data_IF_785498851839
#
_entry.id   IF_785498851839
#
_cell.length_a   1.000
_cell.length_b   1.000
_cell.length_c   1.000
_cell.angle_alpha   90.00
_cell.angle_beta   90.00
_cell.angle_gamma   90.00
#
_symmetry.space_group_name_H-M   'P 1'
#
loop_
_entity.id
_entity.type
_entity.pdbx_description
1 polymer ?
#
# COMPACT_ATOMS: atom_id res chain seq x y z
N UNK A 1 2.76 -9.52 -3.04
CA UNK A 1 1.91 -8.66 -2.78
C UNK A 1 2.61 -7.70 -1.86
N UNK A 2 2.31 -6.36 -2.14
CA UNK A 2 3.30 -5.38 -1.95
C UNK A 2 3.98 -5.29 -0.14
N UNK A 3 5.02 -5.19 -0.15
CA UNK A 3 5.23 -4.99 1.44
C UNK A 3 4.43 -3.88 2.23
N UNK A 4 3.99 -3.28 1.49
CA UNK A 4 3.16 -1.93 1.95
C UNK A 4 2.12 -2.22 2.25
N UNK A 5 1.56 -3.48 1.32
CA UNK A 5 -0.02 -3.65 1.34
C UNK A 5 -0.19 -4.83 3.09
N UNK A 6 0.92 -5.50 2.95
CA UNK A 6 1.38 -6.19 4.27
C UNK A 6 1.60 -5.99 5.83
N UNK A 7 2.07 -4.36 5.38
CA UNK A 7 1.96 -3.37 6.14
C UNK A 7 0.71 -2.94 7.06
N UNK A 8 0.00 -2.71 6.05
CA UNK A 8 -1.56 -1.80 6.43
C UNK A 8 -2.05 -2.98 7.31
N UNK A 9 -2.09 -4.43 6.66
CA UNK A 9 -2.87 -5.59 6.90
C UNK A 9 -1.99 -6.30 9.08
N UNK A 10 -0.83 -5.58 9.03
CA UNK A 10 -0.41 -5.67 10.24
C UNK A 10 -0.88 -4.65 10.76
N UNK A 11 -1.05 -3.51 10.83
CA UNK A 11 -1.30 -2.36 11.19
C UNK A 11 -2.85 -2.72 11.58
N UNK A 12 -3.63 -3.45 10.83
CA UNK A 12 -5.61 -3.28 11.08
C UNK A 12 -5.18 -4.74 12.05
N UNK A 13 -4.58 -5.49 11.72
CA UNK A 13 -4.76 -7.10 12.97
C UNK A 13 -4.24 -6.15 14.28
N UNK A 14 -2.84 -5.55 14.20
CA UNK A 14 -2.58 -4.73 15.98
C UNK A 14 -3.66 -4.49 16.07
N UNK A 15 -4.48 -3.46 15.85
CA UNK A 15 -5.55 -2.36 15.67
C UNK A 15 -6.88 -3.30 16.38
N UNK A 16 -6.90 -4.35 15.97
CA UNK A 16 -7.98 -5.74 16.62
C UNK A 16 -7.38 -6.09 17.75
N UNK A 17 -6.39 -6.79 17.69
CA UNK A 17 -5.74 -7.31 18.97
C UNK A 17 -5.64 -6.57 20.37
N UNK A 18 -5.34 -4.83 20.16
CA UNK A 18 -5.59 -3.97 20.88
C UNK A 18 -6.98 -3.88 21.06
N UNK A 19 -8.26 -4.05 21.01
CA UNK A 19 -9.44 -4.07 21.28
C UNK A 19 -9.60 -4.96 21.70
N UNK A 20 -9.63 -6.47 21.06
CA UNK A 20 -9.63 -7.54 21.98
C UNK A 20 -9.05 -7.90 23.33
N UNK A 21 -7.92 -7.17 23.29
CA UNK A 21 -7.27 -6.78 24.52
C UNK A 21 -7.68 -6.15 25.41
N UNK A 22 -7.85 -5.33 25.38
CA UNK A 22 -8.78 -4.01 26.09
C UNK A 22 -10.00 -4.77 26.66
N UNK A 23 -10.88 -5.19 26.00
CA UNK A 23 -12.10 -6.06 26.57
C UNK A 23 -11.95 -6.75 27.35
N UNK A 24 -10.85 -7.81 26.75
CA UNK A 24 -10.97 -9.38 27.70
C UNK A 24 -10.00 -9.08 29.00
N UNK A 25 -9.11 -7.97 29.14
CA UNK A 25 -8.59 -6.94 30.16
C UNK A 25 -9.54 -6.55 31.18
N UNK A 26 -10.69 -5.53 30.91
CA UNK A 26 -11.36 -5.36 31.16
C UNK A 26 -12.87 -6.47 32.51
N UNK A 27 -12.63 -7.34 31.58
CA UNK A 27 -13.93 -8.30 31.68
C UNK A 27 -12.94 -9.18 33.55
N UNK A 28 -11.67 -9.41 33.25
CA UNK A 28 -10.94 -10.27 34.20
C UNK A 28 -10.70 -9.17 35.54
N UNK A 29 -9.76 -8.20 34.75
CA UNK A 29 -9.93 -6.73 36.13
C UNK A 29 -10.85 -6.61 37.01
N UNK A 30 -12.31 -6.80 36.22
CA UNK A 30 -13.65 -6.43 37.33
C UNK A 30 -14.41 -7.99 38.33
N UNK A 31 -13.72 -9.00 37.50
CA UNK A 31 -13.93 -10.03 38.74
C UNK A 31 -12.58 -9.85 39.60
N UNK A 32 -11.74 -9.98 39.65
CA UNK A 32 -10.99 -9.71 41.01
C UNK A 32 -11.01 -8.58 41.51
N UNK A 33 -11.05 -7.25 41.39
CA UNK A 33 -10.75 -6.42 42.00
C UNK A 33 -11.89 -5.12 41.72
N UNK A 34 -12.54 -4.26 42.34
CA UNK A 34 -13.18 -3.05 42.24
C UNK A 34 -12.18 -2.14 41.80
N UNK A 35 -12.47 -1.99 40.32
CA UNK A 35 -11.73 -1.38 39.31
C UNK A 35 -11.24 0.39 39.75
N UNK A 36 -9.94 0.16 40.01
CA UNK A 36 -9.89 1.94 40.07
C UNK A 36 -9.80 2.33 38.15
N UNK A 37 -10.32 3.73 39.27
CA UNK A 37 -10.71 4.71 37.75
C UNK A 37 -9.53 4.77 36.71
N UNK A 38 -8.06 5.08 37.76
CA UNK A 38 -7.36 4.99 36.66
C UNK A 38 -7.06 3.52 35.85
N UNK A 39 -6.93 2.53 36.11
CA UNK A 39 -7.02 1.10 35.13
C UNK A 39 -7.74 1.34 34.32
N UNK A 40 -9.42 1.61 34.66
CA UNK A 40 -10.56 2.07 33.86
C UNK A 40 -9.99 2.66 32.20
N UNK A 41 -9.20 3.95 33.17
CA UNK A 41 -9.15 5.00 31.37
C UNK A 41 -8.39 4.60 31.14
N UNK A 42 -6.97 3.82 31.19
CA UNK A 42 -6.04 3.34 30.36
C UNK A 42 -6.62 1.96 29.24
N UNK A 43 -7.58 1.53 29.76
CA UNK A 43 -8.34 0.38 29.03
C UNK A 43 -9.10 1.19 28.07
N UNK A 44 -9.72 1.87 28.07
CA UNK A 44 -10.72 3.03 27.37
C UNK A 44 -9.19 3.65 26.31
N UNK A 45 -8.42 4.16 27.16
CA UNK A 45 -7.16 4.81 25.75
C UNK A 45 -6.71 3.68 24.80
N UNK A 46 -6.18 2.42 25.40
CA UNK A 46 -5.46 1.08 24.90
C UNK A 46 -7.10 0.91 23.65
N UNK A 47 -8.34 0.63 24.17
CA UNK A 47 -9.38 0.58 23.16
C UNK A 47 -9.38 1.54 21.87
N UNK A 48 -9.31 2.82 22.33
CA UNK A 48 -9.58 4.08 21.50
C UNK A 48 -8.50 3.90 19.85
N UNK A 49 -7.12 3.66 21.08
CA UNK A 49 -5.72 3.69 19.94
C UNK A 49 -5.81 1.96 19.35
N UNK A 50 -6.69 1.30 19.56
CA UNK A 50 -7.18 0.45 18.43
C UNK A 50 -8.02 0.59 17.26
N UNK A 51 -8.94 1.19 17.52
CA UNK A 51 -10.16 1.91 16.81
C UNK A 51 -9.28 2.68 15.78
N UNK A 52 -8.76 3.73 16.30
CA UNK A 52 -7.75 4.73 15.45
C UNK A 52 -6.82 3.87 14.23
N UNK A 53 -6.08 2.79 14.76
CA UNK A 53 -5.45 2.25 13.66
C UNK A 53 -6.50 1.78 12.45
N UNK A 54 -7.39 0.87 13.11
CA UNK A 54 -8.28 0.67 12.40
C UNK A 54 -9.22 1.66 11.20
N UNK A 55 -9.15 2.91 11.92
CA UNK A 55 -9.86 4.04 11.07
C UNK A 55 -9.06 4.82 9.77
N UNK A 56 -7.62 4.35 10.81
CA UNK A 56 -6.16 4.61 9.75
C UNK A 56 -6.34 3.91 8.39
N UNK A 57 -6.37 2.04 8.50
CA UNK A 57 -6.07 1.84 7.77
C UNK A 57 -7.06 1.09 6.47
N UNK A 58 -8.03 0.98 7.24
CA UNK A 58 -9.57 0.41 6.41
C UNK A 58 -9.49 1.31 5.28
N UNK A 59 -9.90 2.79 5.27
CA UNK A 59 -10.61 3.96 3.90
C UNK A 59 -9.26 2.77 2.95
N UNK A 60 -7.91 2.29 2.49
CA UNK A 60 -6.96 2.06 1.72
C UNK A 60 -7.36 0.50 1.36
N UNK A 61 -7.33 -0.11 2.81
CA UNK A 61 -7.79 -1.43 2.42
C UNK A 61 -8.84 -1.78 1.70
N UNK A 62 -9.78 -1.19 2.20
CA UNK A 62 -11.30 -0.93 1.49
C UNK A 62 -10.71 -1.28 -0.58
N UNK A 63 -10.09 -0.82 -0.60
CA UNK A 63 -10.23 -0.80 -2.70
C UNK A 63 -9.14 -1.75 -2.85
N UNK A 64 -8.59 -2.76 -2.09
CA UNK A 64 -7.78 -3.62 -2.37
C UNK A 64 -8.90 -4.95 -2.44
N UNK A 65 -9.85 -5.09 -1.07
CA UNK A 65 -10.38 -6.01 -0.83
C UNK A 65 -11.83 -6.05 -1.72
N UNK A 66 -12.28 -4.53 -2.35
CA UNK A 66 -13.08 -4.96 -3.60
C UNK A 66 -12.71 -4.76 -5.06
N UNK A 67 -11.26 -4.73 -4.94
CA UNK A 67 -10.88 -4.60 -5.86
C UNK A 67 -11.05 -3.41 -7.11
N UNK A 68 -11.37 -2.16 -6.36
CA UNK A 68 -11.58 -1.32 -7.15
C UNK A 68 -10.19 -0.16 -7.45
N UNK A 69 -9.76 -0.50 -8.76
CA UNK A 69 -8.61 -0.17 -9.12
C UNK A 69 -8.75 0.83 -10.36
N UNK A 70 -7.96 2.01 -10.82
CA UNK A 70 -7.47 2.39 -11.79
C UNK A 70 -6.88 2.78 -12.36
N UNK A 71 -6.58 2.71 -13.89
CA UNK A 71 -5.79 2.48 -14.32
C UNK A 71 -5.04 4.03 -15.89
N UNK A 72 -4.08 4.71 -14.70
CA UNK A 72 -3.68 5.67 -15.44
C UNK A 72 -2.31 5.22 -16.58
N UNK A 73 -2.69 5.91 -17.91
CA UNK A 73 -2.07 5.54 -18.86
C UNK A 73 -1.30 6.82 -19.80
N UNK A 74 -0.62 6.34 -19.98
CA UNK A 74 0.21 7.97 -20.83
C UNK A 74 1.74 7.44 -20.98
N UNK A 75 2.61 8.65 -21.64
CA UNK A 75 4.25 8.51 -21.97
C UNK A 75 4.83 8.63 -20.62
N UNK A 76 5.74 7.40 -20.59
CA UNK A 76 6.47 7.28 -19.45
C UNK A 76 7.73 7.62 -19.55
N UNK A 77 8.90 7.16 -18.91
CA UNK A 77 10.41 7.00 -18.73
C UNK A 77 10.84 6.18 -17.81
N UNK A 78 11.61 4.96 -17.67
CA UNK A 78 11.59 3.94 -16.92
C UNK A 78 13.09 4.16 -16.29
N UNK A 79 12.88 4.26 -15.51
CA UNK A 79 14.68 4.13 -14.32
C UNK A 79 14.48 2.77 -13.46
N UNK A 80 15.90 2.35 -13.50
CA UNK A 80 15.87 1.34 -12.71
C UNK A 80 16.69 1.77 -11.20
N UNK A 81 16.54 1.88 -10.23
CA UNK A 81 17.08 1.84 -9.21
C UNK A 81 18.46 0.77 -8.46
N UNK A 82 19.32 0.58 -8.95
CA UNK A 82 20.39 -0.36 -8.87
C UNK A 82 20.81 -0.39 -7.19
N UNK A 83 20.45 1.11 -6.95
CA UNK A 83 20.97 1.20 -5.58
C UNK A 83 19.93 0.86 -4.21
N UNK A 84 19.04 0.37 -4.59
CA UNK A 84 17.75 0.37 -3.58
C UNK A 84 17.82 -1.14 -3.51
N UNK A 85 17.64 -1.92 -2.25
CA UNK A 85 17.73 -3.68 -2.13
C UNK A 85 16.23 -3.35 -1.08
N UNK A 86 15.37 -4.22 -2.18
CA UNK A 86 15.60 -5.08 -3.51
C UNK A 86 15.65 -3.92 -4.53
N UNK A 87 16.46 -4.05 -5.55
CA UNK A 87 16.29 -3.16 -6.82
C UNK A 87 14.77 -3.23 -7.15
N UNK A 88 14.75 -1.59 -7.76
CA UNK A 88 13.02 -1.26 -8.17
C UNK A 88 13.43 -0.77 -9.89
N UNK A 89 12.21 -0.75 -10.18
CA UNK A 89 11.85 -0.21 -11.31
C UNK A 89 11.10 1.10 -11.23
N UNK A 90 11.20 2.07 -11.62
CA UNK A 90 10.86 3.27 -11.54
C UNK A 90 10.13 3.78 -12.83
N UNK A 91 8.64 4.22 -13.13
CA UNK A 91 8.11 4.72 -14.00
C UNK A 91 7.73 6.17 -13.82
N UNK A 92 8.26 7.39 -14.28
CA UNK A 92 8.15 8.69 -14.61
C UNK A 92 6.68 8.85 -15.35
N UNK A 93 6.13 9.37 -15.02
CA UNK A 93 5.24 10.00 -16.17
C UNK A 93 5.56 11.90 -16.17
N UNK A 94 5.96 12.21 -17.28
CA UNK A 94 6.40 13.60 -18.06
C UNK A 94 5.22 14.21 -17.77
N UNK A 95 4.11 14.23 -17.94
CA UNK A 95 2.80 15.16 -18.35
C UNK A 95 2.23 15.27 -17.12
N UNK A 96 2.18 14.32 -16.06
CA UNK A 96 1.39 14.94 -14.88
C UNK A 96 2.70 14.92 -13.92
N UNK A 97 3.98 14.55 -13.82
CA UNK A 97 4.64 14.39 -12.76
C UNK A 97 4.68 13.38 -12.14
N UNK A 98 3.36 12.50 -12.51
CA UNK A 98 3.37 11.33 -11.46
C UNK A 98 4.34 10.26 -11.26
N UNK A 99 5.08 9.75 -10.30
CA UNK A 99 5.66 8.87 -10.27
C UNK A 99 5.65 7.28 -9.28
N UNK A 100 5.93 6.02 -9.51
CA UNK A 100 5.53 4.72 -9.18
C UNK A 100 6.37 3.83 -9.18
N UNK A 101 6.97 3.41 -8.30
CA UNK A 101 8.13 2.08 -8.03
C UNK A 101 7.53 1.28 -8.09
N UNK A 102 8.47 0.16 -8.54
CA UNK A 102 7.53 -1.37 -8.13
C UNK A 102 9.09 -1.94 -8.53
N UNK A 103 8.52 -3.35 -7.15
CA UNK A 103 9.75 -4.28 -6.88
C UNK A 103 9.91 -5.04 -8.29
N UNK A 104 8.78 -6.05 -8.61
CA UNK A 104 8.87 -6.71 -9.92
C UNK A 104 9.37 -5.85 -11.23
N UNK A 105 10.81 -6.00 -11.55
CA UNK A 105 11.38 -5.29 -12.53
C UNK A 105 11.10 -5.86 -14.35
N UNK A 106 11.24 -4.63 -14.97
CA UNK A 106 11.14 -5.39 -16.49
C UNK A 106 12.49 -5.48 -16.94
N UNK A 107 12.90 -6.43 -17.90
CA UNK A 107 13.61 -6.68 -18.80
C UNK A 107 13.76 -6.24 -20.42
N UNK A 108 13.73 -3.82 -19.92
CA UNK A 108 13.87 -3.68 -21.12
C UNK A 108 15.19 -3.74 -22.02
N UNK A 109 15.66 -3.67 -23.14
CA UNK A 109 16.38 -3.60 -23.86
C UNK A 109 17.28 -2.11 -23.80
N UNK A 110 16.63 -0.79 -24.20
CA UNK A 110 16.61 0.43 -24.12
C UNK A 110 16.42 1.24 -22.56
N UNK A 111 16.48 2.15 -21.66
CA UNK A 111 15.98 2.46 -20.48
C UNK A 111 16.78 4.59 -20.04
N UNK A 112 16.30 4.45 -19.09
CA UNK A 112 16.76 6.02 -18.92
C UNK A 112 15.61 7.10 -19.87
N UNK A 113 16.07 8.53 -19.12
CA UNK A 113 15.54 9.74 -19.16
C UNK A 113 14.88 10.00 -20.53
N UNK A 114 15.83 9.49 -21.70
CA UNK A 114 15.43 9.99 -23.14
C UNK A 114 14.67 8.55 -23.76
N UNK A 115 14.41 7.90 -22.87
CA UNK A 115 13.68 6.60 -23.57
C UNK A 115 12.51 6.71 -23.58
N UNK A 116 11.42 6.96 -24.69
CA UNK A 116 10.07 7.11 -23.80
C UNK A 116 9.34 5.51 -24.17
N UNK A 117 8.44 5.40 -23.47
CA UNK A 117 7.50 3.99 -23.03
C UNK A 117 6.02 4.76 -23.03
N UNK A 118 5.49 3.75 -23.75
CA UNK A 118 3.73 4.17 -23.18
C UNK A 118 3.62 2.97 -21.53
N UNK A 119 3.12 3.70 -20.64
CA UNK A 119 2.92 3.11 -19.42
C UNK A 119 1.61 2.98 -19.06
N UNK A 120 0.94 1.85 -18.63
CA UNK A 120 -0.15 1.85 -18.21
C UNK A 120 -0.05 1.11 -16.67
N UNK A 121 -0.37 1.77 -15.99
CA UNK A 121 -0.16 2.09 -14.44
C UNK A 121 -1.34 1.46 -13.86
N UNK A 122 -1.54 0.33 -13.07
CA UNK A 122 -2.66 0.10 -12.30
C UNK A 122 -2.38 0.52 -10.44
N UNK A 123 -3.69 1.32 -10.14
CA UNK A 123 -3.32 1.23 -8.49
C UNK A 123 -4.77 1.55 -8.09
N UNK A 124 -4.87 1.27 -6.83
CA UNK A 124 -6.36 1.67 -5.97
C UNK A 124 -6.74 3.08 -5.94
N UNK A 125 -8.07 3.07 -5.91
CA UNK A 125 -8.70 4.28 -6.89
C UNK A 125 -8.22 5.77 -5.90
N UNK A 126 -7.92 5.24 -4.92
CA UNK A 126 -7.13 6.45 -4.34
C UNK A 126 -5.94 6.82 -4.35
N UNK A 127 -4.88 5.76 -5.30
CA UNK A 127 -3.62 6.20 -5.65
C UNK A 127 -2.85 5.53 -4.25
N UNK A 128 -3.16 5.10 -3.54
CA UNK A 128 -2.25 4.80 -2.34
C UNK A 128 -1.70 3.66 -2.77
N UNK A 129 -1.69 2.55 -3.15
CA UNK A 129 -0.97 1.08 -4.01
C UNK A 129 -1.30 1.24 -4.93
N UNK A 130 0.18 0.88 -5.63
CA UNK A 130 0.49 0.72 -6.83
C UNK A 130 -0.08 -1.07 -7.08
N UNK A 131 -0.67 -1.59 -8.02
CA UNK A 131 -1.54 -2.80 -8.11
C UNK A 131 -0.21 -3.71 -9.47
N UNK A 132 -0.42 -2.93 -10.65
CA UNK A 132 0.92 -4.01 -11.41
C UNK A 132 1.01 -2.56 -12.39
N UNK A 133 1.59 -2.82 -13.15
CA UNK A 133 1.63 -2.18 -14.34
C UNK A 133 2.18 -2.74 -15.82
N UNK A 134 1.74 -2.54 -16.94
CA UNK A 134 2.24 -2.77 -18.37
C UNK A 134 3.36 -1.43 -19.14
N UNK A 135 3.91 -2.05 -19.74
CA UNK A 135 5.33 -1.17 -20.50
C UNK A 135 4.93 -2.08 -21.99
N UNK A 136 4.79 -0.52 -22.79
CA UNK A 136 4.41 -0.83 -24.83
C UNK A 136 5.26 -0.13 -25.47
N UNK A 137 6.26 -0.51 -26.05
CA UNK A 137 6.56 0.34 -26.90
C UNK A 137 5.73 1.28 -27.59
N UNK A 138 6.72 2.78 -27.31
CA UNK A 138 6.22 3.89 -27.66
C UNK A 138 6.24 4.10 -29.58
N UNK A 139 6.14 3.80 -29.84
CA UNK A 139 5.98 3.50 -32.00
C UNK A 139 5.12 2.77 -31.88
N UNK A 140 5.31 1.18 -31.53
CA UNK A 140 4.69 -0.26 -32.22
C UNK A 140 3.63 -0.58 -31.38
N UNK A 141 2.82 0.48 -30.47
CA UNK A 141 2.20 0.02 -29.20
C UNK A 141 2.50 -1.78 -29.18
N UNK A 142 3.42 -2.48 -29.30
CA UNK A 142 4.00 -3.26 -28.63
C UNK A 142 3.83 -3.70 -27.34
N UNK A 143 3.23 -4.70 -26.29
CA UNK A 143 3.59 -5.06 -25.33
C UNK A 143 5.23 -5.24 -24.97
N UNK A 144 5.68 -4.96 -24.22
CA UNK A 144 6.97 -5.16 -23.84
C UNK A 144 7.20 -6.25 -22.42
N UNK A 145 5.93 -5.67 -21.82
CA UNK A 145 6.30 -6.38 -20.59
C UNK A 145 4.86 -5.65 -19.65
N UNK A 146 5.10 -6.96 -18.49
CA UNK A 146 3.06 -6.87 -17.72
C UNK A 146 3.76 -7.66 -16.34
N UNK A 147 3.45 -6.82 -15.32
CA UNK A 147 3.94 -7.34 -13.68
C UNK A 147 2.80 -8.24 -13.32
N UNK A 148 1.59 -8.53 -14.14
CA UNK A 148 0.12 -9.22 -13.46
C UNK A 148 0.67 -10.47 -13.45
#
# INVERSE_FOLDING_TARGET
MNEEVLFYYAILAGGIICIVLSVLLYFWLREDNGIEFSLFFRLVLLCLLGVGLIWYTVPSLKYIVYHDYVTTKGMCTVEYDDQSSPRTIDLYYDETGDYFSFLDRADLGAYGPDVPYTCHVTTTKDHEFEISYRIYDFKTDKLLYSSE
#
